data_IF_225077276633
#
_entry.id   IF_225077276633
#
_cell.length_a   1.000
_cell.length_b   1.000
_cell.length_c   1.000
_cell.angle_alpha   90.00
_cell.angle_beta   90.00
_cell.angle_gamma   90.00
#
_symmetry.space_group_name_H-M   'P 1'
#
loop_
_entity.id
_entity.type
_entity.pdbx_description
1 polymer ?
#
# COMPACT_ATOMS: atom_id res chain seq x y z
N UNK A 1 24.07 -31.09 26.48
CA UNK A 1 22.85 -30.78 25.42
C UNK A 1 22.11 -29.69 25.72
N UNK A 2 22.30 -28.60 25.10
CA UNK A 2 21.87 -27.63 25.50
C UNK A 2 21.46 -26.80 24.14
N UNK A 3 20.71 -27.02 23.35
CA UNK A 3 19.76 -25.74 22.22
C UNK A 3 18.51 -25.75 21.24
N UNK A 4 17.73 -26.61 22.11
CA UNK A 4 16.40 -27.17 21.44
C UNK A 4 15.21 -25.49 22.30
N UNK A 5 15.23 -25.39 23.01
CA UNK A 5 14.40 -24.79 24.05
C UNK A 5 14.13 -22.99 23.54
N UNK A 6 15.28 -22.66 22.87
CA UNK A 6 15.08 -21.19 22.77
C UNK A 6 14.46 -21.01 21.46
N UNK A 7 14.64 -21.72 20.56
CA UNK A 7 14.10 -21.95 19.01
C UNK A 7 12.14 -21.72 19.55
N UNK A 8 11.76 -21.96 19.89
CA UNK A 8 10.33 -22.39 20.47
C UNK A 8 9.88 -21.21 20.90
N UNK A 9 10.25 -19.87 21.56
CA UNK A 9 9.72 -19.37 21.91
C UNK A 9 10.16 -17.68 21.27
N UNK A 10 10.88 -17.63 19.94
CA UNK A 10 11.06 -17.00 19.05
C UNK A 10 9.84 -17.26 18.01
N UNK A 11 9.25 -18.18 17.93
CA UNK A 11 8.55 -18.53 16.67
C UNK A 11 7.21 -18.02 17.59
N UNK A 12 7.03 -18.24 18.59
CA UNK A 12 5.55 -18.20 19.55
C UNK A 12 5.15 -16.44 19.28
N UNK A 13 5.89 -15.77 19.40
CA UNK A 13 5.88 -13.87 19.10
C UNK A 13 5.46 -14.19 18.19
N UNK A 14 6.35 -14.61 16.42
CA UNK A 14 6.29 -13.96 15.42
C UNK A 14 4.48 -14.68 14.74
N UNK A 15 4.03 -15.89 15.75
CA UNK A 15 2.90 -16.28 15.13
C UNK A 15 1.91 -15.58 15.86
N UNK A 16 1.80 -14.99 16.81
CA UNK A 16 1.34 -14.35 17.77
C UNK A 16 0.63 -13.16 17.24
N UNK A 17 2.11 -12.61 16.56
CA UNK A 17 2.30 -10.96 15.56
C UNK A 17 1.15 -11.52 14.44
N UNK A 18 1.73 -12.05 13.69
CA UNK A 18 0.51 -12.74 12.31
C UNK A 18 -0.62 -12.68 12.67
N UNK A 19 -0.62 -13.28 13.99
CA UNK A 19 -2.50 -13.75 14.08
C UNK A 19 -2.78 -12.38 14.88
N UNK A 20 -1.96 -11.51 15.16
CA UNK A 20 -3.17 -10.06 15.79
C UNK A 20 -3.13 -9.12 14.42
N UNK A 21 -2.36 -9.25 13.72
CA UNK A 21 -2.47 -8.72 12.08
C UNK A 21 -3.43 -9.00 11.58
N UNK A 22 -3.46 -10.51 11.40
CA UNK A 22 -5.17 -10.89 10.72
C UNK A 22 -6.08 -10.57 11.46
N UNK A 23 -6.38 -10.58 12.31
CA UNK A 23 -7.06 -10.20 13.67
C UNK A 23 -7.49 -8.76 13.08
N UNK A 24 -6.75 -7.94 13.16
CA UNK A 24 -6.61 -6.38 12.98
C UNK A 24 -7.40 -6.30 11.47
N UNK A 25 -6.59 -7.04 10.39
CA UNK A 25 -7.14 -7.03 9.20
C UNK A 25 -8.88 -7.45 9.13
N UNK A 26 -9.20 -8.51 9.64
CA UNK A 26 -10.78 -9.07 9.61
C UNK A 26 -11.46 -7.84 10.46
N UNK A 27 -10.81 -7.06 11.24
CA UNK A 27 -11.81 -6.48 11.98
C UNK A 27 -11.57 -4.82 10.77
N UNK A 28 -10.64 -4.48 10.12
CA UNK A 28 -10.95 -3.49 9.28
C UNK A 28 -10.25 -3.96 7.76
N UNK A 29 -11.05 -4.75 6.85
CA UNK A 29 -10.79 -4.82 5.87
C UNK A 29 -10.51 -3.96 4.55
N UNK A 30 -10.56 -2.72 4.76
CA UNK A 30 -10.09 -1.41 4.64
C UNK A 30 -8.87 -1.52 4.47
N UNK A 31 -8.19 -1.82 5.09
CA UNK A 31 -6.65 -1.41 6.01
C UNK A 31 -5.72 -2.42 4.52
N UNK A 32 -6.18 -3.17 4.07
CA UNK A 32 -5.47 -3.26 2.66
C UNK A 32 -5.55 -2.65 1.76
N UNK A 33 -6.30 -1.84 1.44
CA UNK A 33 -6.36 -1.36 0.28
C UNK A 33 -5.53 0.18 0.99
N UNK A 34 -5.59 0.59 1.58
CA UNK A 34 -5.01 1.29 2.47
C UNK A 34 -3.58 1.12 2.51
N UNK A 35 -2.83 0.29 2.66
CA UNK A 35 -1.63 -0.30 2.30
C UNK A 35 -1.17 -0.10 1.12
N UNK A 36 -1.87 -0.75 0.49
CA UNK A 36 -1.54 -0.77 -0.99
C UNK A 36 -1.20 0.72 -1.65
N UNK A 37 -2.18 1.95 -1.47
CA UNK A 37 -2.35 3.01 -1.66
C UNK A 37 -0.72 3.56 -1.05
N UNK A 38 -0.66 3.25 0.12
CA UNK A 38 0.79 4.06 0.96
C UNK A 38 1.83 2.95 0.64
N UNK A 39 2.31 1.84 -0.02
CA UNK A 39 3.14 1.13 -0.44
C UNK A 39 3.22 1.99 -1.97
N UNK A 40 2.16 1.93 -2.63
CA UNK A 40 2.23 3.03 -3.47
C UNK A 40 2.96 4.25 -3.42
N UNK A 41 2.63 4.91 -2.75
CA UNK A 41 3.08 6.69 -2.50
C UNK A 41 4.85 6.31 -2.04
N UNK A 42 5.02 5.20 -1.14
CA UNK A 42 6.23 4.99 -1.10
C UNK A 42 7.28 4.40 -2.21
N UNK A 43 6.92 4.30 -2.97
CA UNK A 43 7.50 3.64 -4.29
C UNK A 43 7.94 4.43 -4.94
N UNK A 44 6.37 5.57 -4.93
CA UNK A 44 7.25 7.01 -5.80
C UNK A 44 7.84 8.11 -4.79
N UNK A 45 7.38 8.25 -3.97
CA UNK A 45 8.36 8.93 -2.86
C UNK A 45 9.87 8.96 -2.84
N UNK A 46 10.45 7.65 -2.57
CA UNK A 46 11.63 7.12 -2.65
C UNK A 46 12.53 7.51 -4.14
N UNK A 47 12.11 7.40 -4.95
CA UNK A 47 12.59 7.61 -6.08
C UNK A 47 12.20 9.00 -6.68
N UNK A 48 11.91 9.96 -6.26
CA UNK A 48 11.47 11.36 -6.61
C UNK A 48 12.89 12.13 -7.40
N UNK A 49 14.03 11.61 -6.36
CA UNK A 49 15.10 11.80 -7.11
C UNK A 49 15.42 11.70 -8.53
N UNK A 50 15.12 10.40 -9.34
CA UNK A 50 15.40 9.40 -10.45
C UNK A 50 14.28 10.31 -11.30
N UNK A 51 13.09 10.53 -10.50
CA UNK A 51 12.00 11.12 -11.63
C UNK A 51 12.28 12.88 -11.95
N UNK A 52 12.79 13.50 -10.24
CA UNK A 52 13.22 14.99 -11.50
C UNK A 52 14.70 15.17 -11.61
N UNK A 53 15.54 13.92 -11.85
CA UNK A 53 16.71 13.96 -12.81
C UNK A 53 16.14 13.86 -14.32
N UNK A 54 15.08 13.41 -14.31
CA UNK A 54 14.15 12.64 -15.64
C UNK A 54 14.04 13.77 -16.22
N UNK A 55 12.75 14.56 -15.27
CA UNK A 55 12.29 15.82 -15.71
C UNK A 55 13.16 16.50 -15.96
N UNK A 56 14.13 17.49 -15.04
CA UNK A 56 15.29 18.17 -15.84
C UNK A 56 15.97 17.70 -17.15
N UNK A 57 16.32 16.48 -17.30
CA UNK A 57 17.17 16.37 -18.32
C UNK A 57 16.11 16.00 -19.69
N UNK A 58 14.70 15.52 -19.45
CA UNK A 58 13.87 15.54 -20.77
C UNK A 58 13.39 16.71 -21.17
N UNK A 59 12.91 17.53 -19.53
CA UNK A 59 12.34 18.92 -20.01
C UNK A 59 11.48 19.07 -20.79
N UNK A 60 10.63 18.16 -20.88
CA UNK A 60 9.56 17.86 -21.90
C UNK A 60 7.86 18.74 -21.20
N UNK A 61 7.37 19.28 -22.48
CA UNK A 61 6.45 20.20 -21.78
C UNK A 61 4.99 19.33 -20.79
N UNK A 62 5.03 20.11 -19.77
CA UNK A 62 3.86 20.12 -18.48
C UNK A 62 4.56 18.58 -17.86
N UNK A 63 6.07 18.65 -18.08
CA UNK A 63 6.20 16.87 -17.45
C UNK A 63 6.84 17.06 -15.55
N UNK A 64 7.10 18.17 -15.48
CA UNK A 64 7.10 19.19 -13.64
C UNK A 64 6.12 19.57 -13.65
N UNK A 65 4.79 19.29 -13.78
CA UNK A 65 3.57 19.36 -13.29
C UNK A 65 2.92 18.41 -13.11
N UNK A 66 3.35 17.52 -13.97
CA UNK A 66 2.84 15.62 -14.22
C UNK A 66 3.46 15.44 -12.47
N UNK A 67 4.22 15.67 -11.85
CA UNK A 67 5.19 15.02 -10.98
C UNK A 67 4.62 15.98 -10.06
N UNK A 68 4.34 17.13 -9.78
CA UNK A 68 3.76 17.95 -9.02
C UNK A 68 2.38 16.88 -8.42
N UNK A 69 1.38 17.21 -9.80
CA UNK A 69 0.02 17.29 -9.69
C UNK A 69 0.00 15.43 -9.20
N UNK A 70 1.05 14.37 -9.61
CA UNK A 70 0.74 13.50 -9.32
C UNK A 70 1.71 13.17 -7.11
N UNK A 71 2.47 14.08 -6.92
CA UNK A 71 2.62 13.83 -5.39
C UNK A 71 1.51 14.95 -4.98
N UNK A 72 0.66 15.50 -5.51
CA UNK A 72 -0.61 16.50 -4.95
C UNK A 72 -2.12 15.20 -4.70
N UNK A 73 -1.96 14.58 -5.45
CA UNK A 73 -3.32 14.15 -5.63
C UNK A 73 -2.96 12.57 -4.94
N UNK A 74 -1.27 12.30 -4.82
CA UNK A 74 -1.34 10.89 -3.81
C UNK A 74 -1.51 11.52 -2.24
N UNK A 75 -1.62 12.48 -1.69
CA UNK A 75 -1.67 12.83 -0.73
C UNK A 75 -2.52 13.29 -0.23
N UNK A 76 -3.67 13.54 -1.07
CA UNK A 76 -5.06 14.30 -1.31
C UNK A 76 -5.94 12.53 -1.21
N UNK A 77 -5.50 11.44 -2.15
CA UNK A 77 -6.06 10.11 -2.23
C UNK A 77 -5.76 9.83 -1.02
N UNK A 78 -4.99 9.94 -0.29
CA UNK A 78 -4.65 9.14 1.04
C UNK A 78 -5.50 9.62 2.53
N UNK A 79 -5.64 11.19 2.25
CA UNK A 79 -6.71 11.83 3.02
C UNK A 79 -8.02 11.71 2.45
N UNK A 80 -8.46 11.48 1.33
CA UNK A 80 -9.75 11.10 1.19
C UNK A 80 -10.26 10.00 1.64
N UNK A 81 -9.34 8.58 1.35
CA UNK A 81 -9.36 7.73 1.60
C UNK A 81 -10.09 7.37 3.24
N UNK A 82 -9.17 8.05 4.16
CA UNK A 82 -9.30 8.04 5.64
C UNK A 82 -11.09 8.47 6.47
N UNK A 83 -10.92 9.79 5.28
CA UNK A 83 -12.41 10.39 5.30
C UNK A 83 -13.74 8.92 4.71
N UNK A 84 -13.25 8.52 3.61
CA UNK A 84 -14.30 7.48 2.97
C UNK A 84 -14.57 6.60 3.91
N UNK A 85 -13.76 5.99 4.95
CA UNK A 85 -13.99 4.96 5.37
C UNK A 85 -13.54 5.18 7.51
N UNK A 86 -14.52 6.28 8.00
CA UNK A 86 -14.72 7.02 9.15
C UNK A 86 -14.59 5.86 10.02
N UNK A 87 -13.79 5.61 11.41
CA UNK A 87 -13.85 4.60 12.26
C UNK A 87 -15.62 4.78 13.00
N UNK A 88 -15.82 3.40 13.03
CA UNK A 88 -17.17 2.87 13.43
C UNK A 88 -18.39 3.35 12.80
N UNK A 89 -18.28 3.68 11.01
CA UNK A 89 -19.41 4.78 10.75
C UNK A 89 -18.90 3.85 8.92
N UNK A 90 -20.07 3.63 8.69
CA UNK A 90 -20.39 3.18 7.18
C UNK A 90 -19.73 3.86 6.00
N UNK A 91 -18.99 3.19 5.11
CA UNK A 91 -18.12 4.29 4.09
C UNK A 91 -19.26 5.35 3.86
N UNK A 92 -18.36 6.41 3.40
CA UNK A 92 -19.36 7.31 2.70
C UNK A 92 -19.35 7.46 1.33
N UNK A 93 -19.71 7.54 0.67
CA UNK A 93 -20.60 7.29 -0.78
C UNK A 93 -20.09 8.42 -1.89
N UNK A 94 -20.13 9.31 -1.23
CA UNK A 94 -19.67 10.64 -1.83
C UNK A 94 -18.12 10.72 -1.78
N UNK A 95 -17.57 10.66 -0.40
CA UNK A 95 -16.48 10.16 -0.79
C UNK A 95 -15.36 9.01 -1.35
N UNK A 96 -15.82 8.13 -1.11
CA UNK A 96 -15.80 6.97 -2.47
C UNK A 96 -15.96 7.27 -3.86
N UNK A 97 -16.79 8.23 -4.34
CA UNK A 97 -16.61 8.56 -5.34
C UNK A 97 -15.31 9.22 -5.98
N UNK A 98 -15.25 10.37 -4.81
CA UNK A 98 -14.23 11.30 -5.22
C UNK A 98 -12.69 10.69 -4.75
N UNK A 99 -12.77 9.83 -4.01
CA UNK A 99 -11.45 8.73 -4.04
C UNK A 99 -11.33 8.20 -5.54
N UNK A 100 -12.14 7.43 -5.92
CA UNK A 100 -11.83 6.69 -7.65
C UNK A 100 -11.62 7.97 -8.57
N UNK A 101 -11.93 9.34 -8.34
CA UNK A 101 -11.49 10.39 -9.04
C UNK A 101 -10.39 10.85 -8.86
N UNK A 102 -9.66 10.63 -7.65
CA UNK A 102 -8.27 10.87 -7.32
C UNK A 102 -7.44 9.99 -7.85
N UNK A 103 -7.52 8.91 -7.65
CA UNK A 103 -6.93 7.50 -8.38
C UNK A 103 -7.31 7.80 -10.07
N UNK A 104 -7.89 8.21 -10.44
CA UNK A 104 -8.14 7.97 -12.32
C UNK A 104 -7.15 9.54 -12.56
N UNK A 105 -7.17 10.19 -12.01
CA UNK A 105 -6.37 11.29 -12.05
C UNK A 105 -5.03 11.15 -12.08
N UNK A 106 -4.65 10.31 -10.79
CA UNK A 106 -3.36 9.97 -10.80
C UNK A 106 -2.70 9.22 -11.79
N UNK A 107 -3.54 8.43 -12.08
CA UNK A 107 -3.12 7.23 -12.84
C UNK A 107 -2.83 8.03 -14.28
N UNK A 108 -3.98 8.90 -14.51
CA UNK A 108 -4.13 9.87 -16.27
C UNK A 108 -3.15 10.77 -16.42
N UNK A 109 -2.09 11.36 -14.78
CA UNK A 109 -1.30 11.86 -14.38
C UNK A 109 0.10 11.40 -15.16
N UNK A 110 0.45 10.25 -14.07
CA UNK A 110 1.26 8.71 -14.43
C UNK A 110 1.41 8.43 -15.88
N UNK A 111 0.84 8.47 -16.44
CA UNK A 111 0.19 8.19 -18.11
C UNK A 111 1.18 9.07 -18.82
N UNK A 112 0.13 10.19 -18.74
CA UNK A 112 0.91 11.51 -19.61
C UNK A 112 2.43 11.49 -19.84
N UNK A 113 3.18 10.97 -18.00
CA UNK A 113 4.35 11.12 -17.88
C UNK A 113 4.96 10.16 -18.48
N UNK A 114 4.66 8.94 -18.46
CA UNK A 114 5.36 7.74 -19.09
C UNK A 114 5.24 8.10 -20.46
N UNK A 115 4.39 8.59 -21.39
CA UNK A 115 4.30 9.00 -22.56
C UNK A 115 5.02 9.59 -22.98
N UNK A 116 5.07 11.08 -22.18
CA UNK A 116 6.43 11.79 -22.06
C UNK A 116 7.98 11.47 -22.36
N UNK A 117 8.20 10.60 -21.34
CA UNK A 117 9.11 9.76 -21.48
C UNK A 117 9.72 9.46 -23.01
N UNK A 118 8.63 8.28 -23.20
CA UNK A 118 8.88 7.37 -24.50
C UNK A 118 8.88 8.31 -25.46
N UNK A 119 8.22 8.83 -25.85
CA UNK A 119 8.20 10.15 -26.70
C UNK A 119 10.07 10.96 -26.74
N UNK A 120 10.44 10.94 -25.76
CA UNK A 120 11.30 11.71 -25.69
C UNK A 120 13.00 10.35 -25.88
N UNK A 121 12.38 9.13 -25.83
CA UNK A 121 13.46 8.25 -25.94
C UNK A 121 13.05 7.54 -27.90
N UNK A 122 11.88 8.20 -28.31
CA UNK A 122 12.09 7.37 -29.30
C UNK A 122 12.07 8.24 -30.48
N UNK A 123 11.99 9.60 -30.49
CA UNK A 123 11.50 10.75 -31.04
C UNK A 123 13.13 10.59 -32.41
N UNK A 124 12.83 10.58 -33.26
CA UNK A 124 13.28 10.79 -34.42
C UNK A 124 14.42 11.78 -34.46
N UNK A 125 14.36 13.26 -34.39
CA UNK A 125 15.38 14.09 -34.09
C UNK A 125 15.96 14.26 -33.31
N UNK A 126 16.89 14.16 -32.81
CA UNK A 126 18.10 14.19 -31.10
C UNK A 126 16.99 13.41 -29.98
N UNK A 127 17.07 11.87 -30.69
CA UNK A 127 16.41 11.40 -29.60
C UNK A 127 17.63 10.64 -28.85
N UNK A 128 16.75 10.82 -27.13
CA UNK A 128 17.58 10.47 -25.53
C UNK A 128 18.38 9.38 -25.44
N UNK A 129 19.67 9.17 -25.89
CA UNK A 129 20.02 7.44 -25.96
C UNK A 129 20.60 7.93 -24.34
N UNK A 130 19.70 6.54 -23.62
CA UNK A 130 20.19 6.16 -22.26
C UNK A 130 21.94 5.40 -22.28
N UNK A 131 22.79 6.39 -21.65
CA UNK A 131 24.07 5.84 -21.35
C UNK A 131 24.19 5.69 -19.69
N UNK A 132 25.24 4.71 -19.38
CA UNK A 132 24.77 4.73 -18.03
C UNK A 132 24.87 6.28 -17.09
N UNK A 133 25.01 6.98 -17.37
CA UNK A 133 25.03 8.20 -16.66
C UNK A 133 23.32 8.76 -16.93
N UNK A 134 22.71 8.53 -17.46
CA UNK A 134 21.04 8.76 -17.91
C UNK A 134 20.51 7.29 -17.41
N UNK A 135 20.87 6.34 -16.50
CA UNK A 135 20.05 5.10 -16.18
C UNK A 135 19.09 5.48 -15.60
N UNK A 136 19.00 6.78 -14.53
CA UNK A 136 17.78 7.19 -13.87
C UNK A 136 16.39 7.38 -14.62
N UNK A 137 17.06 7.35 -16.12
CA UNK A 137 15.76 7.70 -16.80
C UNK A 137 15.07 6.41 -16.92
N UNK A 138 14.93 5.45 -16.97
CA UNK A 138 14.77 4.05 -17.04
C UNK A 138 14.37 3.67 -15.95
N UNK A 139 15.14 4.48 -14.66
CA UNK A 139 14.42 4.07 -13.36
C UNK A 139 13.10 5.11 -13.15
N UNK A 140 12.90 6.01 -13.55
CA UNK A 140 11.62 6.63 -13.75
C UNK A 140 10.60 6.06 -14.25
N UNK A 141 10.82 5.45 -15.27
CA UNK A 141 10.10 5.00 -16.34
C UNK A 141 9.35 3.98 -15.34
N UNK A 142 10.05 3.49 -14.79
CA UNK A 142 9.99 1.90 -14.55
C UNK A 142 9.12 2.04 -13.09
N UNK A 143 9.42 3.21 -12.66
CA UNK A 143 8.80 3.65 -11.07
C UNK A 143 7.57 4.12 -11.33
N UNK A 144 7.64 4.97 -12.39
CA UNK A 144 6.01 5.58 -12.84
C UNK A 144 4.92 4.58 -12.82
N UNK A 145 5.22 3.88 -13.89
CA UNK A 145 4.79 2.09 -14.32
C UNK A 145 4.15 1.86 -13.28
N UNK A 146 5.04 1.17 -12.10
CA UNK A 146 4.83 0.43 -10.68
C UNK A 146 3.66 1.04 -10.09
N UNK A 147 4.03 2.63 -10.32
CA UNK A 147 2.81 3.36 -9.36
C UNK A 147 1.74 3.11 -9.85
N UNK A 148 1.41 3.01 -11.43
CA UNK A 148 0.42 3.14 -11.38
C UNK A 148 -0.49 1.65 -11.44
N UNK A 149 0.29 0.73 -11.81
CA UNK A 149 0.06 -0.60 -11.59
C UNK A 149 -0.11 -0.44 -9.88
N UNK A 150 0.16 0.04 -8.92
CA UNK A 150 -0.22 -0.50 -7.22
C UNK A 150 -1.52 0.33 -7.08
N UNK A 151 -1.62 1.84 -8.05
CA UNK A 151 -2.31 2.38 -7.71
C UNK A 151 -3.77 1.64 -8.40
N UNK A 152 -3.45 1.16 -9.82
CA UNK A 152 -4.35 0.16 -10.45
C UNK A 152 -5.21 -1.16 -9.12
N UNK A 153 -4.36 -1.46 -8.78
CA UNK A 153 -4.31 -2.83 -7.98
C UNK A 153 -5.47 -2.45 -6.63
N UNK A 154 -4.82 -1.33 -6.22
CA UNK A 154 -5.39 -0.03 -4.79
C UNK A 154 -7.28 -0.06 -5.55
N UNK A 155 -7.29 0.10 -6.75
CA UNK A 155 -8.80 0.39 -6.84
C UNK A 155 -9.40 -0.47 -7.06
N UNK A 156 -8.79 -1.93 -7.65
CA UNK A 156 -9.84 -3.08 -7.95
C UNK A 156 -9.12 -3.80 -6.47
N UNK A 157 -8.44 -3.11 -5.32
CA UNK A 157 -9.07 -3.99 -4.07
C UNK A 157 -10.38 -3.07 -3.33
N UNK A 158 -10.66 -1.76 -3.45
CA UNK A 158 -11.68 -1.05 -2.93
C UNK A 158 -12.87 -1.35 -3.57
N UNK A 159 -12.90 -1.81 -5.43
CA UNK A 159 -13.62 -2.47 -5.80
C UNK A 159 -14.34 -4.26 -5.12
N UNK A 160 -13.13 -4.69 -5.05
CA UNK A 160 -13.19 -6.07 -4.65
C UNK A 160 -13.95 -6.14 -2.79
N UNK A 161 -13.62 -5.24 -2.39
CA UNK A 161 -13.97 -4.96 -1.09
C UNK A 161 -15.54 -5.61 -0.10
N UNK A 162 -16.46 -5.49 -0.54
CA UNK A 162 -17.21 -5.87 -0.44
C UNK A 162 -17.65 -7.53 -0.10
N UNK A 163 -16.59 -7.65 -1.36
CA UNK A 163 -16.33 -9.14 -1.66
C UNK A 163 -15.63 -9.60 -0.62
N UNK A 164 -14.32 -9.51 -0.70
CA UNK A 164 -13.47 -10.34 0.47
C UNK A 164 -13.71 -9.62 1.70
N UNK A 165 -14.35 -8.85 2.19
CA UNK A 165 -14.78 -8.62 3.48
C UNK A 165 -15.39 -9.43 3.68
N UNK A 166 -16.32 -10.08 3.64
CA UNK A 166 -17.60 -11.13 3.46
C UNK A 166 -16.36 -12.68 3.85
N UNK A 167 -15.57 -12.59 2.86
CA UNK A 167 -14.37 -14.32 3.00
C UNK A 167 -13.67 -13.79 4.12
N UNK A 168 -12.64 -12.84 4.37
CA UNK A 168 -12.02 -12.50 5.37
C UNK A 168 -12.47 -13.18 7.35
N UNK A 169 -13.96 -12.35 6.87
CA UNK A 169 -14.61 -12.83 8.19
C UNK A 169 -14.91 -14.11 8.43
N UNK A 170 -14.96 -15.02 7.57
CA UNK A 170 -15.33 -16.20 7.61
C UNK A 170 -14.00 -17.07 8.43
N UNK A 171 -12.47 -16.51 8.53
CA UNK A 171 -11.34 -17.10 8.83
C UNK A 171 -11.63 -17.07 10.62
N UNK A 172 -11.49 -18.87 10.75
CA UNK A 172 -11.88 -18.92 12.05
C UNK A 172 -10.15 -19.00 12.60
N UNK A 173 -10.06 -17.86 13.75
CA UNK A 173 -9.02 -17.16 14.11
C UNK A 173 -8.86 -17.11 15.82
N UNK A 174 -10.01 -17.93 16.10
CA UNK A 174 -9.97 -18.31 17.49
C UNK A 174 -8.98 -19.43 17.48
N UNK A 175 -8.22 -19.18 19.21
CA UNK A 175 -7.39 -20.05 19.53
C UNK A 175 -8.45 -21.32 20.70
N UNK A 176 -7.84 -22.63 20.02
CA UNK A 176 -8.40 -23.74 20.92
C UNK A 176 -7.36 -23.27 22.40
N UNK A 177 -7.78 -22.83 22.82
CA UNK A 177 -7.11 -22.78 24.27
C UNK A 177 -7.09 -24.31 25.15
N UNK A 178 -5.70 -24.70 24.57
CA UNK A 178 -5.61 -26.05 25.36
C UNK A 178 -5.84 -25.49 26.62
N UNK A 179 -6.54 -26.51 27.82
CA UNK A 179 -7.42 -26.26 28.48
C UNK A 179 -6.95 -25.94 29.81
N UNK A 180 -7.40 -24.76 30.56
CA UNK A 180 -7.25 -24.68 31.68
C UNK A 180 -7.53 -25.78 32.87
N UNK A 181 -6.78 -26.90 32.70
CA UNK A 181 -6.20 -28.08 32.84
C UNK A 181 -5.87 -28.12 34.33
N UNK A 182 -5.17 -27.10 34.50
CA UNK A 182 -4.54 -27.08 35.69
C UNK A 182 -5.00 -25.52 36.70
N UNK A 183 -6.33 -24.81 36.47
CA UNK A 183 -6.53 -24.18 38.08
C UNK A 183 -6.92 -25.27 38.99
N UNK A 184 -5.44 -25.72 39.56
CA UNK A 184 -5.83 -25.93 40.92
C UNK A 184 -6.47 -25.62 41.55
N UNK A 185 -7.87 -26.40 42.56
CA UNK A 185 -8.53 -25.76 43.23
C UNK A 185 -7.72 -24.50 44.45
N UNK A 186 -7.91 -23.77 44.30
CA UNK A 186 -7.37 -22.44 45.68
C UNK A 186 -8.52 -23.43 46.67
N UNK A 187 -7.55 -24.24 47.48
CA UNK A 187 -8.16 -24.80 48.90
C UNK A 187 -8.35 -23.30 49.52
N UNK A 188 -9.90 -22.37 50.14
CA UNK A 188 -9.90 -21.35 50.85
C UNK A 188 -10.88 -21.99 52.29
N UNK A 189 -10.26 -22.78 53.03
CA UNK A 189 -10.26 -23.86 53.99
C UNK A 189 -9.02 -23.37 55.16
N UNK A 190 -8.76 -21.73 55.79
CA UNK A 190 -8.18 -21.54 56.28
C UNK A 190 -7.71 -20.06 56.46
N UNK A 191 -9.16 -19.47 56.89
CA UNK A 191 -9.08 -18.50 57.63
C UNK A 191 -10.25 -18.27 59.26
N UNK A 192 -9.15 -18.23 60.04
CA UNK A 192 -10.19 -18.38 61.41
C UNK A 192 -10.45 -16.98 61.88
#
# INVERSE_FOLDING_TARGET
MANQKTAGRQNRGIKEALRKSMVSLKRSPQNIPLAALAAAFFIYSLNLSSIAKTTSRINGANMGQCEFAAMLFSILAFVVFLRTFPRRKPANKVMLGLLFFMLALLVGVDIIYISRITDALTREVNPIQVSADSQFINTAKSVVSAHVICVGITAALLVLLPFYSKAIRKINTSIEVEGNGSMGAIDISGED
#
